data_IF_885023514950
#
_entry.id   IF_885023514950
#
_cell.length_a   1.000
_cell.length_b   1.000
_cell.length_c   1.000
_cell.angle_alpha   90.00
_cell.angle_beta   90.00
_cell.angle_gamma   90.00
#
_symmetry.space_group_name_H-M   'P 1'
#
loop_
_entity.id
_entity.type
_entity.pdbx_description
1 polymer ?
#
# COMPACT_ATOMS: atom_id res chain seq x y z
N UNK A 1 -10.09 -4.21 31.76
CA UNK A 1 -11.00 -5.50 32.66
C UNK A 1 -12.23 -5.55 31.43
N UNK A 2 -13.00 -4.40 31.24
CA UNK A 2 -14.15 -4.68 30.06
C UNK A 2 -13.85 -4.65 28.98
N UNK A 3 -12.93 -4.63 28.03
CA UNK A 3 -12.47 -4.73 27.10
C UNK A 3 -12.25 -6.42 26.74
N UNK A 4 -11.79 -7.20 27.39
CA UNK A 4 -11.40 -8.43 27.73
C UNK A 4 -12.32 -9.06 28.16
N UNK A 5 -13.85 -8.82 28.52
CA UNK A 5 -14.77 -9.73 28.73
C UNK A 5 -15.86 -9.94 27.45
N UNK A 6 -15.60 -8.80 26.93
CA UNK A 6 -16.05 -8.37 25.71
C UNK A 6 -15.51 -9.36 24.26
N UNK A 7 -14.41 -9.22 24.43
CA UNK A 7 -13.52 -10.27 23.55
C UNK A 7 -13.67 -11.76 23.79
N UNK A 8 -14.19 -12.46 25.01
CA UNK A 8 -14.43 -13.16 25.50
C UNK A 8 -15.79 -13.68 24.87
N UNK A 9 -16.94 -13.10 25.17
CA UNK A 9 -18.01 -13.25 24.41
C UNK A 9 -18.41 -13.22 22.91
N UNK A 10 -17.47 -12.39 22.55
CA UNK A 10 -17.71 -12.31 20.93
C UNK A 10 -16.62 -13.80 20.54
N UNK A 11 -15.98 -14.05 21.13
CA UNK A 11 -15.46 -15.55 20.78
C UNK A 11 -16.01 -16.80 21.17
N UNK A 12 -17.18 -16.74 22.05
CA UNK A 12 -18.31 -18.09 21.87
C UNK A 12 -19.06 -18.28 20.88
N UNK A 13 -19.33 -16.61 19.97
CA UNK A 13 -20.20 -16.71 19.12
C UNK A 13 -19.17 -17.09 17.72
N UNK A 14 -18.46 -16.93 17.63
CA UNK A 14 -17.46 -16.68 16.63
C UNK A 14 -17.66 -18.13 16.06
N UNK A 15 -17.74 -19.12 16.55
CA UNK A 15 -17.79 -20.55 16.12
C UNK A 15 -19.31 -20.65 14.66
N UNK A 16 -19.76 -19.60 15.05
CA UNK A 16 -20.91 -20.36 13.86
C UNK A 16 -21.21 -18.68 12.56
N UNK A 17 -20.71 -17.91 12.68
CA UNK A 17 -20.69 -16.53 12.11
C UNK A 17 -19.51 -16.00 11.22
N UNK A 18 -20.34 -14.60 10.47
CA UNK A 18 -18.73 -13.87 9.98
C UNK A 18 -19.07 -12.58 11.11
N UNK A 19 -17.36 -12.23 11.59
CA UNK A 19 -17.73 -10.88 11.82
C UNK A 19 -16.18 -10.07 11.24
N UNK A 20 -16.32 -9.04 11.62
CA UNK A 20 -15.13 -7.83 11.03
C UNK A 20 -15.29 -7.15 12.16
N UNK A 21 -13.85 -6.61 12.40
CA UNK A 21 -13.30 -6.02 13.55
C UNK A 21 -12.40 -4.76 12.87
N UNK A 22 -12.46 -3.86 13.09
CA UNK A 22 -11.61 -2.78 12.69
C UNK A 22 -10.93 -2.29 13.97
N UNK A 23 -9.56 -2.81 13.36
CA UNK A 23 -8.37 -2.46 14.41
C UNK A 23 -8.16 -0.97 14.35
N UNK A 24 -7.59 -0.24 13.40
CA UNK A 24 -7.86 0.99 12.82
C UNK A 24 -8.25 0.91 11.53
N UNK A 25 -8.27 2.52 10.90
CA UNK A 25 -8.20 2.68 9.61
C UNK A 25 -10.10 3.04 9.37
N UNK A 26 -11.15 3.34 10.55
CA UNK A 26 -12.27 3.60 9.79
C UNK A 26 -12.60 4.87 11.27
N UNK A 27 -13.07 5.40 10.64
CA UNK A 27 -13.16 7.17 11.18
C UNK A 27 -12.24 7.95 10.86
N UNK A 28 -11.32 7.48 10.26
CA UNK A 28 -9.26 8.10 10.57
C UNK A 28 -8.89 7.83 9.22
N UNK A 29 -7.51 8.47 9.03
CA UNK A 29 -6.99 8.18 7.85
C UNK A 29 -5.48 7.71 8.31
N UNK A 30 -5.14 6.38 7.41
CA UNK A 30 -4.15 5.60 8.11
C UNK A 30 -4.34 4.69 9.16
N UNK A 31 -4.05 3.76 9.58
CA UNK A 31 -3.69 2.73 10.52
C UNK A 31 -4.38 1.66 9.84
N UNK A 32 -4.62 1.45 8.68
CA UNK A 32 -5.05 0.33 8.14
C UNK A 32 -5.05 -1.07 8.87
N UNK A 33 -5.85 -1.49 9.75
CA UNK A 33 -5.06 -2.78 10.26
C UNK A 33 -7.04 -3.67 10.33
N UNK A 34 -7.32 -4.38 9.83
CA UNK A 34 -8.83 -4.92 10.09
C UNK A 34 -8.37 -6.74 10.62
N UNK A 35 -9.21 -7.16 11.35
CA UNK A 35 -9.43 -8.30 11.87
C UNK A 35 -10.78 -9.26 10.77
N UNK A 36 -10.91 -9.59 10.17
CA UNK A 36 -11.74 -11.13 9.60
C UNK A 36 -12.06 -12.25 10.29
N UNK A 37 -13.07 -12.62 11.20
CA UNK A 37 -13.45 -14.02 11.28
C UNK A 37 -14.48 -14.72 10.43
N UNK A 38 -14.21 -15.72 10.20
CA UNK A 38 -14.90 -16.71 9.70
C UNK A 38 -15.14 -18.14 10.02
N UNK A 39 -16.40 -18.42 10.77
CA UNK A 39 -16.82 -19.59 12.09
C UNK A 39 -15.35 -19.99 12.79
N UNK A 40 -14.41 -18.59 13.00
CA UNK A 40 -13.13 -19.03 14.40
C UNK A 40 -12.15 -18.81 13.37
N UNK A 41 -12.12 -19.55 12.12
CA UNK A 41 -10.49 -18.76 11.28
C UNK A 41 -10.79 -17.17 11.07
N UNK A 42 -9.47 -16.83 11.76
CA UNK A 42 -9.31 -15.40 11.83
C UNK A 42 -7.92 -15.04 10.34
N UNK A 43 -8.32 -14.09 9.88
CA UNK A 43 -7.22 -13.30 8.73
C UNK A 43 -7.12 -12.14 9.43
N UNK A 44 -5.98 -11.23 9.12
CA UNK A 44 -5.65 -10.01 9.42
C UNK A 44 -5.50 -9.15 7.85
N UNK A 45 -6.49 -7.92 7.53
CA UNK A 45 -5.97 -7.15 6.25
C UNK A 45 -5.10 -5.81 6.95
N UNK A 46 -4.45 -5.82 5.98
CA UNK A 46 -3.25 -4.67 5.88
C UNK A 46 -2.56 -4.67 7.73
N UNK A 47 -1.67 -4.13 7.79
CA UNK A 47 -1.10 -3.51 8.85
C UNK A 47 -0.17 -2.52 8.87
N UNK A 48 -1.42 -1.31 9.31
CA UNK A 48 -0.44 0.16 8.78
C UNK A 48 0.08 1.18 9.87
N UNK A 49 0.65 2.06 9.58
CA UNK A 49 0.66 3.06 10.57
C UNK A 49 -0.17 4.66 10.29
N UNK A 50 -0.72 5.30 11.72
CA UNK A 50 -0.97 6.62 11.49
C UNK A 50 0.07 7.77 11.87
N UNK A 51 0.10 8.51 11.28
CA UNK A 51 0.99 10.26 11.56
C UNK A 51 0.29 10.32 12.50
N UNK A 52 1.10 10.64 13.63
CA UNK A 52 0.62 11.43 14.99
C UNK A 52 0.62 12.53 14.96
N UNK A 53 -0.92 13.43 15.40
CA UNK A 53 -0.80 14.82 15.25
C UNK A 53 -0.10 15.60 15.98
N UNK A 54 -0.80 17.14 16.24
CA UNK A 54 0.41 17.45 17.77
C UNK A 54 -0.23 17.47 18.63
N UNK A 55 -0.99 16.52 19.05
CA UNK A 55 -1.57 16.37 20.28
C UNK A 55 -0.87 15.38 20.78
N UNK A 56 0.23 14.79 19.88
CA UNK A 56 1.36 13.74 20.71
C UNK A 56 2.61 13.97 20.80
N UNK A 57 3.26 15.45 21.52
CA UNK A 57 4.34 15.54 21.23
C UNK A 57 5.55 14.74 21.42
N UNK A 58 6.64 14.52 20.67
CA UNK A 58 7.29 13.69 20.33
C UNK A 58 6.94 11.93 20.02
N UNK A 59 5.94 11.73 19.39
CA UNK A 59 5.33 10.72 18.34
C UNK A 59 5.08 10.96 16.95
N UNK A 60 5.81 10.48 16.23
CA UNK A 60 6.17 11.03 14.57
C UNK A 60 5.08 9.85 14.47
N UNK A 61 4.78 8.29 14.64
CA UNK A 61 3.43 7.65 13.77
C UNK A 61 3.18 6.73 15.59
N UNK A 62 1.79 6.21 14.92
CA UNK A 62 1.18 5.46 15.89
C UNK A 62 0.66 4.18 14.67
N UNK A 63 0.59 3.20 15.53
CA UNK A 63 0.43 1.80 15.06
C UNK A 63 -1.10 1.33 15.69
N UNK A 64 -2.12 0.82 15.26
CA UNK A 64 -3.39 -0.31 15.71
C UNK A 64 -2.19 -0.50 16.27
N UNK A 65 -3.19 -1.35 17.87
CA UNK A 65 -2.55 -2.47 18.99
C UNK A 65 -2.48 -3.72 18.46
N UNK A 66 -1.00 -4.27 18.28
CA UNK A 66 -1.46 -5.78 17.73
C UNK A 66 -1.47 -6.74 18.18
N UNK A 67 -1.68 -6.52 19.59
CA UNK A 67 -2.02 -7.28 21.05
C UNK A 67 -3.25 -7.83 20.92
N UNK A 68 -4.17 -7.02 20.00
CA UNK A 68 -5.62 -7.74 20.00
C UNK A 68 -5.28 -9.10 19.06
N UNK A 69 -4.64 -9.08 18.00
CA UNK A 69 -4.42 -10.67 17.89
C UNK A 69 -3.36 -11.37 17.83
N UNK A 70 -2.36 -10.60 18.04
CA UNK A 70 -0.91 -11.62 18.77
C UNK A 70 -1.28 -12.30 20.11
N UNK A 71 -2.01 -11.94 20.94
CA UNK A 71 -2.05 -12.19 22.61
C UNK A 71 -3.40 -12.91 22.34
N UNK A 72 -4.27 -13.20 20.86
CA UNK A 72 -5.28 -13.74 21.08
C UNK A 72 -5.09 -15.59 21.29
N UNK A 73 -6.22 -15.67 22.10
CA UNK A 73 -6.57 -17.72 21.96
C UNK A 73 -6.27 -18.21 20.48
N UNK A 74 -6.95 -17.77 20.01
CA UNK A 74 -7.15 -17.71 18.33
C UNK A 74 -6.17 -17.02 17.26
N UNK A 75 -5.14 -17.80 16.98
CA UNK A 75 -4.01 -17.01 16.19
C UNK A 75 -4.49 -16.85 14.67
N UNK A 76 -4.44 -15.92 14.40
CA UNK A 76 -4.48 -15.67 12.55
C UNK A 76 -4.42 -16.57 11.59
N UNK A 77 -4.91 -17.05 10.73
CA UNK A 77 -4.38 -18.09 9.35
C UNK A 77 -3.20 -17.90 8.45
N UNK A 78 -3.68 -16.05 8.69
CA UNK A 78 -2.83 -15.37 7.38
C UNK A 78 -2.60 -14.02 7.97
N UNK A 79 -2.01 -13.20 7.31
CA UNK A 79 -2.37 -11.68 6.93
C UNK A 79 -1.94 -11.44 5.02
N UNK A 80 -2.96 -10.63 5.44
CA UNK A 80 -3.11 -10.25 3.66
C UNK A 80 -2.90 -8.75 3.49
N UNK A 81 -1.69 -8.35 2.25
CA UNK A 81 -1.39 -6.78 1.93
C UNK A 81 -2.12 -6.43 0.61
N UNK A 82 -3.19 -5.42 0.87
CA UNK A 82 -3.53 -4.75 0.14
C UNK A 82 -2.74 -4.55 -1.06
N UNK A 83 -2.04 -3.12 -0.58
CA UNK A 83 -0.67 -2.70 -1.45
C UNK A 83 0.17 -1.94 -0.56
N UNK A 84 1.44 -1.24 -1.10
CA UNK A 84 2.56 -1.14 -0.40
C UNK A 84 2.69 -0.06 0.29
N UNK A 85 1.43 0.95 0.88
CA UNK A 85 1.55 2.18 1.20
C UNK A 85 1.52 1.73 2.65
N UNK A 86 2.19 3.34 3.30
CA UNK A 86 2.70 3.13 4.70
C UNK A 86 1.67 2.65 6.01
N UNK A 87 0.69 3.27 5.53
CA UNK A 87 -0.95 3.02 6.19
C UNK A 87 -1.23 1.98 5.65
N UNK A 88 -0.89 0.87 5.18
CA UNK A 88 -1.26 -0.41 4.97
C UNK A 88 -0.27 -1.55 5.39
N UNK A 89 1.26 -1.15 5.27
CA UNK A 89 2.03 -2.07 5.73
C UNK A 89 3.08 -1.77 6.72
N UNK A 90 3.25 -0.43 7.13
CA UNK A 90 4.53 0.73 7.77
C UNK A 90 4.32 -0.43 9.02
N UNK A 91 3.54 -0.85 9.95
CA UNK A 91 3.21 -1.16 11.06
C UNK A 91 3.77 -2.64 11.13
N UNK A 92 3.77 -3.47 10.33
CA UNK A 92 4.46 -4.48 10.30
C UNK A 92 5.65 -4.48 10.98
N UNK A 93 6.96 -3.70 10.87
CA UNK A 93 7.54 -3.85 10.96
C UNK A 93 8.28 -3.54 12.89
N UNK A 94 6.97 -3.40 13.15
CA UNK A 94 7.11 -3.13 14.53
C UNK A 94 6.74 -4.56 15.35
N UNK A 95 6.14 -5.35 14.51
CA UNK A 95 5.55 -6.66 15.40
C UNK A 95 5.84 -8.09 14.51
N UNK A 96 6.58 -7.83 13.54
CA UNK A 96 7.13 -9.03 12.65
C UNK A 96 7.60 -10.03 13.21
N UNK A 97 8.29 -10.22 13.88
CA UNK A 97 8.87 -11.26 14.72
C UNK A 97 7.91 -12.02 15.07
N UNK A 98 7.53 -11.38 16.02
CA UNK A 98 5.79 -11.90 16.78
C UNK A 98 5.14 -12.80 15.90
N UNK A 99 5.05 -12.65 14.57
CA UNK A 99 3.78 -12.85 13.29
C UNK A 99 4.95 -14.93 13.13
N UNK A 100 3.90 -15.50 13.46
CA UNK A 100 3.69 -17.23 13.07
C UNK A 100 3.23 -17.67 12.22
N UNK A 101 2.06 -16.70 11.29
CA UNK A 101 1.21 -16.95 10.06
C UNK A 101 1.99 -16.78 8.91
N UNK A 102 1.50 -17.30 8.05
CA UNK A 102 2.10 -16.37 6.56
C UNK A 102 1.08 -14.98 6.19
N UNK A 103 2.06 -13.94 5.54
CA UNK A 103 1.66 -12.77 4.78
C UNK A 103 1.19 -13.31 2.93
N UNK A 104 0.03 -12.70 2.90
CA UNK A 104 -0.19 -12.92 1.77
C UNK A 104 0.45 -11.93 0.66
N UNK A 105 0.37 -11.60 -0.24
CA UNK A 105 0.77 -10.32 -1.03
C UNK A 105 1.10 -10.38 -2.78
N UNK A 106 1.21 -9.49 -2.97
CA UNK A 106 1.23 -9.13 -4.57
C UNK A 106 2.81 -8.86 -4.82
N UNK A 107 3.97 -9.06 -5.86
CA UNK A 107 4.92 -9.33 -6.24
C UNK A 107 5.51 -7.93 -6.02
N UNK A 108 5.01 -6.78 -6.34
CA UNK A 108 5.24 -5.07 -5.99
C UNK A 108 5.37 -4.73 -4.55
N UNK A 109 4.34 -5.36 -4.17
CA UNK A 109 4.01 -4.98 -2.17
C UNK A 109 5.17 -5.75 -2.06
N UNK A 110 5.39 -7.09 -2.32
CA UNK A 110 6.72 -8.11 -1.57
C UNK A 110 7.83 -7.33 -1.68
N UNK A 111 8.47 -7.00 -3.37
CA UNK A 111 9.56 -6.01 -3.52
C UNK A 111 10.12 -4.44 -2.82
N UNK A 112 8.79 -3.88 -2.81
CA UNK A 112 8.83 -2.53 -2.03
C UNK A 112 9.01 -2.54 0.15
N UNK A 113 8.36 -3.49 0.32
CA UNK A 113 8.63 -3.92 1.64
C UNK A 113 9.88 -4.74 2.13
N UNK A 114 10.05 -5.31 1.37
CA UNK A 114 11.56 -6.76 1.83
C UNK A 114 12.56 -5.83 2.89
N UNK A 115 12.59 -4.69 1.83
CA UNK A 115 14.13 -3.87 2.54
C UNK A 115 13.79 -4.07 4.69
N UNK A 116 12.48 -3.78 4.66
CA UNK A 116 12.47 -3.46 6.31
C UNK A 116 12.33 -4.57 6.60
N UNK A 117 12.57 -5.79 6.67
CA UNK A 117 12.67 -7.01 7.27
C UNK A 117 13.89 -7.60 7.13
N UNK A 118 14.77 -7.23 6.19
CA UNK A 118 16.58 -8.00 5.60
C UNK A 118 17.65 -8.29 7.10
N UNK A 119 17.22 -7.43 8.29
CA UNK A 119 17.87 -7.84 9.65
C UNK A 119 17.13 -8.95 10.17
N UNK A 120 16.34 -9.58 9.98
CA UNK A 120 15.37 -10.85 10.35
C UNK A 120 16.15 -11.76 9.17
N UNK A 121 16.90 -13.10 9.64
CA UNK A 121 16.73 -14.05 9.01
C UNK A 121 15.86 -14.53 9.13
N UNK A 122 15.35 -15.18 7.50
CA UNK A 122 14.99 -15.90 6.73
C UNK A 122 12.94 -15.45 7.01
N UNK A 123 12.78 -13.99 7.25
CA UNK A 123 11.87 -13.34 6.49
C UNK A 123 10.98 -13.81 5.70
N UNK A 124 11.82 -13.95 4.15
CA UNK A 124 11.27 -14.26 2.89
C UNK A 124 10.32 -15.65 3.11
N UNK A 125 10.42 -16.56 4.51
CA UNK A 125 9.67 -17.68 4.51
C UNK A 125 8.44 -17.04 4.76
N UNK A 126 7.85 -16.17 5.96
CA UNK A 126 6.87 -15.67 6.06
C UNK A 126 6.48 -15.14 5.03
N UNK A 127 6.57 -14.43 3.62
CA UNK A 127 5.55 -14.27 2.59
C UNK A 127 5.15 -15.00 1.81
N UNK A 128 3.89 -15.15 1.12
CA UNK A 128 3.80 -15.74 -0.04
C UNK A 128 2.93 -15.12 -1.10
N UNK A 129 3.71 -14.43 -1.90
CA UNK A 129 3.67 -14.12 -3.50
C UNK A 129 2.13 -14.93 -3.61
N UNK A 130 1.05 -13.92 -4.28
CA UNK A 130 -0.05 -14.51 -5.39
C UNK A 130 -0.26 -13.94 -5.87
N UNK A 131 -0.93 -14.48 -7.90
CA UNK A 131 -1.08 -13.46 -8.43
C UNK A 131 -2.85 -13.09 -8.73
N UNK A 132 -3.03 -11.88 -9.57
CA UNK A 132 -3.89 -11.28 -9.24
C UNK A 132 -5.01 -12.90 -9.69
N UNK A 133 -6.84 -12.56 -9.17
CA UNK A 133 -7.37 -13.62 -9.09
C UNK A 133 -7.09 -15.29 -8.82
N UNK A 134 -5.90 -15.84 -8.06
CA UNK A 134 -5.47 -16.66 -7.33
C UNK A 134 -6.49 -17.19 -6.65
N UNK A 135 -7.35 -17.91 -6.57
CA UNK A 135 -7.90 -18.55 -5.12
C UNK A 135 -6.86 -19.29 -4.09
N UNK A 136 -7.16 -18.33 -3.06
CA UNK A 136 -6.47 -19.29 -1.73
C UNK A 136 -7.49 -19.67 -0.95
N UNK A 137 -7.45 -21.04 -0.93
CA UNK A 137 -8.57 -21.52 0.32
C UNK A 137 -8.07 -22.05 1.61
N UNK A 138 -9.07 -21.95 2.81
CA UNK A 138 -9.30 -22.38 3.67
C UNK A 138 -10.16 -23.18 3.94
N UNK A 139 -10.49 -23.62 5.51
CA UNK A 139 -11.50 -24.55 5.51
C UNK A 139 -12.55 -23.25 5.71
N UNK A 140 -12.81 -22.81 6.11
CA UNK A 140 -14.47 -21.68 5.71
C UNK A 140 -14.31 -20.52 5.12
N UNK A 141 -13.25 -20.38 4.23
CA UNK A 141 -13.19 -19.68 3.35
C UNK A 141 -12.11 -19.48 2.15
N UNK A 142 -12.34 -19.11 1.33
CA UNK A 142 -11.23 -18.54 0.39
C UNK A 142 -11.10 -16.77 -0.02
N UNK A 143 -10.30 -16.86 -0.59
CA UNK A 143 -10.06 -15.40 -0.59
C UNK A 143 -9.32 -14.86 -2.44
N UNK A 144 -9.16 -13.99 -2.73
CA UNK A 144 -8.35 -13.68 -4.29
C UNK A 144 -7.90 -12.18 -4.23
N UNK A 145 -6.89 -12.26 -4.61
CA UNK A 145 -6.05 -10.71 -4.93
C UNK A 145 -7.25 -9.85 -6.52
N UNK A 146 -8.10 -8.80 -6.03
CA UNK A 146 -8.77 -8.22 -7.36
C UNK A 146 -7.93 -6.99 -7.45
N UNK A 147 -7.51 -7.02 -8.81
CA UNK A 147 -6.71 -5.85 -9.12
C UNK A 147 -7.57 -4.27 -9.29
N UNK A 148 -6.63 -3.04 -8.96
CA UNK A 148 -7.57 -1.97 -9.07
C UNK A 148 -6.18 -0.84 -9.37
N UNK A 149 -6.57 -0.07 -9.56
CA UNK A 149 -5.92 1.50 -9.61
C UNK A 149 -5.95 2.05 -8.56
N UNK A 150 -4.33 2.74 -8.00
CA UNK A 150 -3.98 3.89 -7.04
C UNK A 150 -2.85 4.56 -7.29
N UNK A 151 -2.37 5.26 -6.71
CA UNK A 151 -1.42 5.76 -6.96
C UNK A 151 0.30 5.03 -6.48
N UNK A 152 0.17 3.69 -6.17
CA UNK A 152 1.27 2.83 -5.94
C UNK A 152 1.19 1.78 -6.98
N UNK A 153 2.10 1.14 -7.55
CA UNK A 153 1.92 0.06 -8.56
C UNK A 153 1.12 -0.90 -7.76
N UNK A 154 0.40 -1.63 -8.95
CA UNK A 154 -0.69 -2.99 -8.26
C UNK A 154 -1.40 -3.06 -7.16
N UNK A 155 -1.86 -2.34 -6.34
CA UNK A 155 -2.97 -2.39 -5.66
C UNK A 155 -4.08 -3.11 -6.27
N UNK A 156 -4.56 -3.85 -4.84
CA UNK A 156 -5.64 -4.96 -4.76
C UNK A 156 -6.79 -4.72 -3.61
N UNK A 157 -7.91 -4.78 -4.14
CA UNK A 157 -8.86 -5.33 -3.53
C UNK A 157 -8.46 -6.86 -2.66
N UNK A 158 -9.31 -7.80 -1.62
CA UNK A 158 -9.98 -8.93 -1.41
C UNK A 158 -11.22 -9.37 -1.23
N UNK A 159 -11.21 -10.03 -2.19
CA UNK A 159 -12.67 -10.89 -2.20
C UNK A 159 -12.44 -12.28 -1.41
N UNK A 160 -13.06 -12.10 -0.39
CA UNK A 160 -13.87 -13.71 0.50
C UNK A 160 -14.50 -13.93 0.04
N UNK A 161 -14.81 -15.31 -0.05
CA UNK A 161 -15.79 -16.44 -0.19
C UNK A 161 -16.22 -17.16 0.51
N UNK A 162 -16.92 -17.41 0.83
CA UNK A 162 -17.45 -17.89 2.04
C UNK A 162 -19.43 -18.33 1.89
N UNK A 163 -19.39 -19.94 2.91
CA UNK A 163 -20.78 -20.32 2.46
C UNK A 163 -21.87 -19.19 2.99
N UNK A 164 -21.60 -18.69 3.99
CA UNK A 164 -22.90 -17.53 4.65
C UNK A 164 -22.70 -16.30 3.67
N UNK A 165 -21.66 -15.80 3.08
CA UNK A 165 -21.86 -14.24 2.41
C UNK A 165 -20.18 -14.46 1.80
N UNK A 166 -20.27 -13.57 0.72
CA UNK A 166 -19.27 -12.87 0.32
C UNK A 166 -18.73 -11.49 0.80
N UNK A 167 -17.44 -11.25 0.99
CA UNK A 167 -16.92 -9.93 1.52
C UNK A 167 -16.35 -9.44 0.54
N UNK A 168 -16.03 -7.76 -0.26
CA UNK A 168 -15.44 -7.33 -0.79
C UNK A 168 -14.59 -5.86 0.10
N UNK A 169 -13.45 -5.98 0.29
CA UNK A 169 -12.70 -5.12 0.89
C UNK A 169 -11.59 -4.35 -0.14
N UNK A 170 -12.03 -2.79 -0.27
CA UNK A 170 -11.37 -2.43 -1.77
C UNK A 170 -9.91 -2.33 -1.53
N UNK A 171 -9.64 -2.21 -0.39
CA UNK A 171 -8.10 -1.45 -0.26
C UNK A 171 -8.44 -0.11 -0.67
N UNK A 172 -7.29 0.65 -0.83
CA UNK A 172 -7.27 2.02 -1.77
C UNK A 172 -7.45 2.21 -3.06
N UNK A 173 -8.71 2.76 -3.28
CA UNK A 173 -8.59 2.52 -5.03
C UNK A 173 -8.69 4.16 -5.69
N UNK A 174 -8.79 3.86 -6.77
CA UNK A 174 -9.67 5.01 -7.95
C UNK A 174 -9.69 4.33 -9.15
N UNK A 175 -10.41 4.83 -10.15
CA UNK A 175 -10.64 4.65 -11.66
C UNK A 175 -9.60 5.60 -12.19
N UNK A 176 -8.68 5.23 -12.64
CA UNK A 176 -7.53 5.57 -13.59
C UNK A 176 -7.54 4.63 -15.20
N UNK A 177 -8.62 5.12 -15.94
CA UNK A 177 -8.26 4.18 -16.85
C UNK A 177 -6.49 4.28 -17.84
N UNK A 178 -5.75 5.21 -17.34
CA UNK A 178 -4.57 5.71 -18.62
C UNK A 178 -3.30 5.82 -17.11
N UNK A 179 -2.79 4.55 -15.93
CA UNK A 179 -2.37 5.13 -15.10
C UNK A 179 -0.74 5.08 -16.00
N UNK A 180 0.07 5.91 -15.21
CA UNK A 180 1.66 5.79 -15.67
C UNK A 180 2.35 4.47 -15.71
N UNK A 181 1.71 3.78 -14.15
CA UNK A 181 2.52 2.57 -14.08
C UNK A 181 1.46 1.42 -14.12
N UNK A 182 1.51 0.13 -14.16
CA UNK A 182 0.51 -0.75 -13.67
C UNK A 182 -0.67 -0.62 -14.71
N UNK A 183 -1.16 -2.12 -14.62
CA UNK A 183 -2.69 -1.94 -15.89
C UNK A 183 -3.60 -0.95 -15.66
N UNK A 184 -4.25 -0.47 -16.67
CA UNK A 184 -5.41 0.62 -16.55
C UNK A 184 -6.16 -0.28 -15.45
N UNK A 185 -7.57 0.51 -15.05
CA UNK A 185 -8.91 0.13 -14.44
C UNK A 185 -9.21 -0.57 -15.47
N UNK A 186 -9.42 -1.59 -14.87
CA UNK A 186 -10.31 -2.47 -15.84
C UNK A 186 -11.93 -2.82 -15.43
N UNK A 187 -13.09 -2.71 -15.59
CA UNK A 187 -14.33 -3.43 -15.00
C UNK A 187 -14.26 -4.66 -15.20
N UNK A 188 -13.66 -5.24 -16.25
CA UNK A 188 -14.05 -6.49 -16.39
C UNK A 188 -13.69 -7.41 -15.16
N UNK A 189 -12.54 -6.61 -14.68
CA UNK A 189 -11.44 -7.48 -13.33
C UNK A 189 -12.86 -7.68 -12.05
N UNK A 190 -14.16 -6.99 -12.31
CA UNK A 190 -15.10 -6.92 -11.32
C UNK A 190 -16.16 -7.95 -11.53
N UNK A 191 -16.57 -8.28 -12.86
CA UNK A 191 -17.48 -9.27 -13.41
C UNK A 191 -17.72 -10.17 -12.64
N UNK A 192 -16.57 -11.00 -12.22
CA UNK A 192 -16.51 -11.64 -10.97
C UNK A 192 -17.36 -11.44 -9.55
N UNK A 193 -16.83 -10.36 -9.29
CA UNK A 193 -17.80 -9.84 -8.18
C UNK A 193 -19.43 -9.39 -8.33
N UNK A 194 -19.76 -9.37 -9.40
CA UNK A 194 -21.07 -9.32 -9.47
C UNK A 194 -21.65 -10.30 -9.87
N UNK A 195 -20.74 -11.12 -10.43
CA UNK A 195 -21.56 -12.43 -10.75
C UNK A 195 -21.39 -13.74 -9.57
N UNK A 196 -20.92 -13.61 -8.59
CA UNK A 196 -20.46 -14.21 -7.32
C UNK A 196 -21.70 -13.39 -6.06
N UNK A 197 -22.43 -12.44 -6.22
CA UNK A 197 -22.87 -11.42 -5.33
C UNK A 197 -21.83 -11.13 -3.96
N UNK A 198 -22.11 -9.79 -3.74
CA UNK A 198 -21.13 -9.31 -2.88
C UNK A 198 -22.71 -8.64 -1.61
N UNK A 199 -22.58 -9.54 -0.73
CA UNK A 199 -23.59 -9.46 0.84
C UNK A 199 -22.79 -8.52 1.65
N UNK A 200 -21.41 -8.12 1.57
CA UNK A 200 -20.77 -6.85 2.40
C UNK A 200 -19.42 -6.50 1.21
N UNK A 201 -19.46 -4.54 1.46
CA UNK A 201 -18.58 -4.04 1.19
C UNK A 201 -17.87 -3.28 2.02
N UNK A 202 -16.22 -3.48 2.08
CA UNK A 202 -15.97 -2.04 3.03
C UNK A 202 -14.87 -1.97 2.22
N UNK A 203 -14.92 -0.80 2.08
CA UNK A 203 -14.66 0.22 1.13
C UNK A 203 -13.99 1.38 1.07
N UNK A 204 -12.72 1.83 0.71
CA UNK A 204 -12.35 3.44 0.87
C UNK A 204 -13.37 4.30 0.79
N UNK A 205 -13.23 5.72 1.65
CA UNK A 205 -14.24 6.50 1.43
C UNK A 205 -13.42 8.04 1.71
N UNK A 206 -12.22 7.91 1.34
CA UNK A 206 -11.11 9.31 1.87
C UNK A 206 -11.89 10.09 1.47
N UNK A 207 -12.01 10.29 -0.39
CA UNK A 207 -12.67 11.38 -0.71
C UNK A 207 -13.95 11.53 -1.64
N UNK A 208 -14.92 10.44 -0.61
CA UNK A 208 -16.45 10.49 -0.29
C UNK A 208 -16.95 11.69 -0.73
N UNK A 209 -16.40 12.73 0.27
CA UNK A 209 -17.09 14.07 0.22
C UNK A 209 -16.94 15.67 -0.97
N UNK A 210 -15.82 14.83 -2.26
CA UNK A 210 -15.55 15.44 -3.30
C UNK A 210 -16.48 14.90 -4.21
N UNK A 211 -16.88 15.95 -5.16
CA UNK A 211 -17.27 16.38 -5.94
C UNK A 211 -16.78 16.17 -7.40
N UNK A 212 -15.56 16.15 -7.41
CA UNK A 212 -14.93 15.81 -8.26
C UNK A 212 -14.21 14.33 -8.69
N UNK A 213 -13.50 14.24 -10.24
CA UNK A 213 -12.98 12.93 -10.39
C UNK A 213 -11.56 12.82 -9.83
N UNK A 214 -10.88 11.90 -9.41
CA UNK A 214 -9.90 11.25 -9.38
C UNK A 214 -8.93 11.87 -11.06
N UNK A 215 -8.04 12.84 -10.59
CA UNK A 215 -7.23 12.69 -12.48
C UNK A 215 -6.29 11.57 -12.25
N UNK A 216 -6.06 11.19 -13.20
CA UNK A 216 -4.56 10.17 -13.89
C UNK A 216 -2.70 11.01 -14.03
N UNK A 217 -2.42 10.34 -13.24
CA UNK A 217 -0.96 11.19 -13.08
C UNK A 217 -0.50 11.46 -14.60
N UNK A 218 -0.92 10.76 -15.24
CA UNK A 218 -0.59 10.76 -16.90
C UNK A 218 -0.95 11.96 -17.17
N UNK A 219 -1.63 12.80 -16.84
CA UNK A 219 -2.27 14.08 -17.27
C UNK A 219 -0.92 15.29 -16.71
N UNK A 220 -0.02 14.48 -16.10
CA UNK A 220 0.55 15.36 -15.61
C UNK A 220 2.41 16.07 -16.84
N UNK A 221 2.61 14.93 -17.22
CA UNK A 221 3.45 14.58 -18.25
C UNK A 221 3.36 16.09 -18.97
N UNK A 222 2.37 16.76 -19.84
CA UNK A 222 2.60 17.48 -20.49
C UNK A 222 2.99 18.87 -19.41
N UNK A 223 2.47 18.83 -18.46
CA UNK A 223 3.03 20.12 -17.61
C UNK A 223 4.47 19.87 -17.59
N UNK A 224 4.96 18.75 -16.60
CA UNK A 224 6.33 18.79 -16.24
C UNK A 224 7.28 18.74 -17.90
N UNK A 225 7.15 18.31 -18.90
CA UNK A 225 7.38 18.69 -20.23
C UNK A 225 7.91 19.86 -20.18
N UNK A 226 6.39 21.00 -20.35
CA UNK A 226 6.43 22.35 -20.10
C UNK A 226 7.59 23.38 -19.49
N UNK A 227 7.69 22.69 -18.51
CA UNK A 227 8.07 23.11 -16.94
C UNK A 227 9.95 23.08 -17.56
N UNK A 228 10.09 21.56 -17.52
CA UNK A 228 11.61 21.37 -17.75
C UNK A 228 12.24 22.31 -18.57
N UNK A 229 11.11 22.73 -20.15
CA UNK A 229 11.79 23.28 -21.01
C UNK A 229 12.21 25.00 -20.53
N UNK A 230 11.35 25.43 -19.91
CA UNK A 230 10.96 26.57 -19.13
C UNK A 230 11.70 26.66 -18.48
N UNK A 231 12.58 26.18 -17.74
CA UNK A 231 13.08 26.70 -16.74
C UNK A 231 14.38 26.21 -16.96
N UNK A 232 15.59 27.13 -16.66
CA UNK A 232 16.83 27.59 -16.56
C UNK A 232 17.65 27.54 -15.55
N UNK A 233 17.12 27.16 -14.40
CA UNK A 233 17.72 26.86 -13.05
C UNK A 233 18.00 25.53 -12.64
N UNK A 234 18.73 25.60 -11.30
CA UNK A 234 18.32 24.43 -10.58
C UNK A 234 16.81 23.67 -10.77
N UNK A 235 16.17 22.75 -10.84
CA UNK A 235 14.85 22.37 -10.65
C UNK A 235 14.86 21.31 -9.37
N UNK A 236 13.96 21.59 -8.68
CA UNK A 236 14.02 21.06 -7.23
C UNK A 236 12.11 20.38 -7.47
N UNK A 237 12.34 19.22 -6.58
CA UNK A 237 10.50 18.68 -7.29
C UNK A 237 10.72 18.09 -5.74
N UNK A 238 9.87 17.83 -4.97
CA UNK A 238 8.94 17.55 -3.80
C UNK A 238 7.98 16.66 -3.45
N UNK A 239 7.66 15.39 -3.27
CA UNK A 239 6.76 14.48 -3.90
C UNK A 239 6.58 13.34 -2.70
N UNK A 240 5.51 12.58 -2.85
CA UNK A 240 5.49 11.26 -1.82
C UNK A 240 6.27 10.55 -2.22
N UNK A 241 7.26 9.63 -1.58
CA UNK A 241 8.06 9.09 -1.85
C UNK A 241 7.45 7.77 -2.40
N UNK A 242 6.27 7.34 -2.04
CA UNK A 242 5.32 6.01 -2.43
C UNK A 242 4.17 6.29 -4.08
N UNK A 243 4.87 7.27 -4.42
CA UNK A 243 3.92 7.77 -5.58
C UNK A 243 4.95 7.37 -7.16
N UNK A 244 5.01 6.08 -7.31
CA UNK A 244 6.19 5.80 -8.32
C UNK A 244 5.43 6.26 -10.00
N UNK A 245 4.15 6.57 -9.92
CA UNK A 245 3.96 6.61 -11.58
C UNK A 245 4.67 8.78 -11.10
N UNK A 246 4.11 9.29 -10.40
CA UNK A 246 4.47 10.82 -10.48
C UNK A 246 6.16 10.64 -10.08
N UNK A 247 6.86 9.90 -9.93
CA UNK A 247 8.57 9.80 -9.93
C UNK A 247 8.60 9.13 -10.97
N UNK A 248 8.13 8.36 -12.05
CA UNK A 248 8.16 7.62 -13.27
C UNK A 248 8.05 8.86 -14.37
N UNK A 249 7.19 9.86 -14.21
CA UNK A 249 6.73 11.35 -15.32
C UNK A 249 7.92 12.61 -14.56
N UNK A 250 8.48 12.56 -13.76
CA UNK A 250 9.51 13.39 -13.52
C UNK A 250 10.97 13.18 -14.14
N UNK A 251 11.33 11.36 -13.63
CA UNK A 251 12.65 11.24 -13.88
C UNK A 251 12.43 11.07 -15.98
N UNK A 252 11.27 10.93 -16.35
CA UNK A 252 11.32 10.71 -17.87
C UNK A 252 11.51 12.31 -18.65
N UNK A 253 10.80 13.19 -17.81
CA UNK A 253 11.13 14.48 -18.24
C UNK A 253 12.29 14.83 -18.39
N UNK A 254 12.84 14.15 -17.31
CA UNK A 254 14.27 15.15 -16.75
C UNK A 254 15.35 14.61 -17.52
N UNK A 255 15.51 13.16 -17.78
CA UNK A 255 16.24 12.48 -19.11
C UNK A 255 15.96 12.92 -20.87
N UNK A 256 15.03 13.10 -20.94
CA UNK A 256 14.66 14.13 -22.36
C UNK A 256 15.00 15.28 -22.06
N UNK A 257 14.96 16.13 -21.15
CA UNK A 257 16.05 17.20 -21.20
C UNK A 257 17.22 17.33 -20.82
N UNK A 258 18.03 15.99 -21.03
CA UNK A 258 19.61 16.08 -20.22
C UNK A 258 19.72 16.75 -18.58
N UNK A 259 18.59 16.50 -18.26
CA UNK A 259 18.97 17.15 -16.67
C UNK A 259 20.10 15.64 -16.10
N UNK A 260 20.73 15.95 -14.93
CA UNK A 260 21.54 15.18 -14.23
C UNK A 260 20.26 15.00 -12.97
N UNK A 261 20.25 13.67 -12.51
CA UNK A 261 19.30 13.24 -11.69
C UNK A 261 20.22 12.94 -9.84
N UNK A 262 19.33 13.54 -9.10
CA UNK A 262 19.80 13.81 -7.82
C UNK A 262 18.87 13.57 -6.86
N UNK A 263 19.02 12.61 -6.23
CA UNK A 263 18.02 12.33 -5.06
C UNK A 263 18.36 12.17 -3.70
N UNK A 264 17.25 13.24 -2.91
CA UNK A 264 17.97 13.42 -1.47
C UNK A 264 16.69 12.56 -0.19
N UNK A 265 16.98 11.19 0.20
CA UNK A 265 16.14 11.12 1.23
C UNK A 265 16.04 9.30 0.54
N UNK A 266 15.97 8.56 1.58
CA UNK A 266 16.03 6.81 1.99
C UNK A 266 15.01 6.66 1.30
N UNK A 267 14.28 7.11 1.69
CA UNK A 267 12.66 6.43 1.06
C UNK A 267 12.78 6.56 -0.43
N UNK A 268 12.61 7.97 -0.97
CA UNK A 268 12.54 7.83 -2.04
C UNK A 268 13.87 6.96 -3.01
N UNK A 269 14.83 6.82 -2.50
CA UNK A 269 15.81 6.38 -3.68
C UNK A 269 15.43 4.88 -3.48
N UNK A 270 14.65 3.91 -2.04
CA UNK A 270 14.12 2.94 -2.27
C UNK A 270 13.19 2.88 -3.20
N UNK A 271 12.17 3.73 -3.29
CA UNK A 271 11.26 3.76 -3.88
C UNK A 271 11.68 3.65 -5.39
N UNK A 272 12.81 4.58 -6.03
CA UNK A 272 13.40 4.51 -7.01
C UNK A 272 13.76 3.02 -7.35
N UNK A 273 14.47 2.72 -6.62
CA UNK A 273 15.16 1.17 -7.08
C UNK A 273 14.72 0.31 -7.16
N UNK A 274 13.36 -0.16 -6.06
CA UNK A 274 12.01 -0.70 -6.31
C UNK A 274 11.46 -0.90 -7.75
N UNK A 275 11.59 0.39 -8.20
CA UNK A 275 10.58 0.34 -9.77
C UNK A 275 11.47 -0.01 -10.83
N UNK A 276 13.16 0.57 -10.28
CA UNK A 276 13.68 0.04 -11.46
C UNK A 276 13.80 -1.75 -11.41
N UNK A 277 14.24 -2.23 -10.75
CA UNK A 277 14.15 -3.88 -10.02
C UNK A 277 12.48 -4.08 -10.28
N UNK A 278 11.57 -4.01 -10.32
CA UNK A 278 10.39 -4.10 -11.00
C UNK A 278 9.88 -3.52 -12.81
N UNK A 279 10.91 -3.31 -13.06
CA UNK A 279 11.38 -2.33 -14.53
C UNK A 279 9.82 -1.81 -14.64
N UNK A 280 9.08 -0.58 -14.07
CA UNK A 280 8.52 0.38 -13.64
C UNK A 280 9.18 1.67 -14.55
N UNK A 281 10.11 1.58 -14.10
CA UNK A 281 10.85 2.89 -14.53
C UNK A 281 12.32 2.40 -15.22
N UNK A 282 13.02 2.72 -16.15
CA UNK A 282 14.14 2.50 -16.69
C UNK A 282 15.37 3.03 -16.30
N UNK A 283 16.15 2.43 -16.26
CA UNK A 283 17.62 2.42 -15.14
C UNK A 283 18.32 3.73 -15.68
N UNK A 284 18.66 4.49 -14.84
CA UNK A 284 19.12 5.65 -15.04
C UNK A 284 20.35 5.80 -13.62
N UNK A 285 21.37 7.14 -14.10
CA UNK A 285 22.34 6.97 -13.23
C UNK A 285 21.68 7.95 -11.99
N UNK A 286 21.75 7.50 -10.43
CA UNK A 286 21.45 8.40 -9.67
C UNK A 286 22.43 8.75 -8.67
N UNK A 287 22.98 10.50 -9.12
CA UNK A 287 24.10 10.89 -8.93
C UNK A 287 24.15 11.39 -7.15
N UNK A 288 25.61 11.44 -6.82
CA UNK A 288 25.49 11.60 -5.77
C UNK A 288 25.52 13.24 -5.02
N UNK A 289 24.12 13.36 -4.22
CA UNK A 289 23.82 14.13 -3.95
C UNK A 289 24.26 15.81 -3.41
N UNK A 290 25.68 15.26 -2.48
CA UNK A 290 26.45 16.00 -2.32
C UNK A 290 27.20 16.59 -3.41
N UNK A 291 27.33 16.26 -4.98
CA UNK A 291 27.87 17.40 -5.62
C UNK A 291 26.79 18.01 -6.88
N UNK A 292 25.83 17.76 -6.33
CA UNK A 292 25.09 18.40 -7.53
C UNK A 292 25.29 19.94 -7.33
N UNK A 293 26.08 20.92 -6.79
CA UNK A 293 26.99 22.02 -7.16
C UNK A 293 27.72 22.04 -7.93
N UNK A 294 28.08 20.57 -8.43
CA UNK A 294 29.33 20.69 -9.62
C UNK A 294 28.89 21.12 -10.77
N UNK A 295 28.00 20.87 -10.93
CA UNK A 295 27.04 21.02 -12.18
C UNK A 295 26.53 21.98 -12.87
N UNK A 296 26.52 22.52 -13.70
CA UNK A 296 25.86 23.30 -14.43
C UNK A 296 24.32 23.12 -13.96
N UNK A 297 23.89 24.79 -13.41
CA UNK A 297 22.51 24.68 -12.67
C UNK A 297 21.22 24.36 -13.89
N UNK A 298 21.61 24.76 -14.86
CA UNK A 298 20.24 24.40 -16.20
C UNK A 298 20.21 22.92 -16.21
N UNK A 299 21.15 21.81 -15.58
CA UNK A 299 21.13 20.69 -16.08
C UNK A 299 20.93 20.12 -14.85
N UNK A 300 20.20 20.89 -13.43
CA UNK A 300 20.17 19.45 -12.40
C UNK A 300 18.65 19.53 -11.87
N UNK A 301 18.20 18.31 -11.78
CA UNK A 301 17.54 18.16 -10.66
C UNK A 301 17.37 17.26 -9.85
N UNK A 302 16.78 17.83 -8.72
CA UNK A 302 16.78 17.41 -7.49
C UNK A 302 15.69 16.86 -7.17
N UNK A 303 15.36 15.72 -6.95
CA UNK A 303 14.12 15.27 -6.20
C UNK A 303 14.31 14.85 -4.31
N UNK A 304 13.44 15.35 -4.19
CA UNK A 304 13.84 15.71 -2.59
C UNK A 304 11.91 14.58 -2.02
N UNK A 305 11.72 14.33 -0.69
CA UNK A 305 10.89 14.08 0.19
C UNK A 305 9.94 15.35 0.23
N UNK A 306 8.38 15.49 0.42
CA UNK A 306 7.79 16.12 1.54
C UNK A 306 7.75 14.99 2.58
N UNK A 307 8.18 15.73 3.64
CA UNK A 307 7.75 15.60 5.03
C UNK A 307 6.33 16.17 5.66
N UNK A 308 5.40 15.30 5.79
CA UNK A 308 4.22 15.62 6.17
C UNK A 308 4.55 15.74 7.88
#
# INVERSE_FOLDING_TARGET
>A
PELSRGLGDVYKRQKKNIYFLSIGGIGEIGGNNYLYSFKGEQVIVDGGISFADDSLPGVDITIPDPYIFLNSNIKPKAMILTHAHEDHVGGLEYYFDKIDFPIYCNQFTFSYIKHKFNKIAGYEKKFIIIDDFQEIEFENFSFQLIPTTHSIPDPTGIFFKTLEGNIYHTGDWKIDKNPVTGSPFDYQNYQLLKDEKIDLLIGDSTNAGVNEISRSESELDPSFDKLFKKLNGRIVVTCFSSNIARLKTIISNAIKQDKKIFVVGRSIKRAINTAIEEKLIENFEILNEKKFQDYNKDKVLLLSLIHI
#
